data_IF_265813111160
#
_entry.id   IF_265813111160
#
_cell.length_a   1.000
_cell.length_b   1.000
_cell.length_c   1.000
_cell.angle_alpha   90.00
_cell.angle_beta   90.00
_cell.angle_gamma   90.00
#
_symmetry.space_group_name_H-M   'P 1'
#
loop_
_entity.id
_entity.type
_entity.pdbx_description
1 polymer ?
#
# COMPACT_ATOMS: atom_id res chain seq x y z
N UNK A 1 -4.31 15.78 -5.25
CA UNK A 1 -4.75 15.16 -6.19
C UNK A 1 -4.70 13.68 -5.76
N UNK A 2 -5.55 12.80 -5.79
CA UNK A 2 -5.62 11.11 -5.80
C UNK A 2 -4.85 10.28 -7.13
N UNK A 3 -3.91 10.26 -6.65
CA UNK A 3 -3.67 8.78 -7.70
C UNK A 3 -4.37 7.55 -7.63
N UNK A 4 -3.92 6.48 -8.28
CA UNK A 4 -4.26 5.17 -8.33
C UNK A 4 -3.34 4.26 -9.42
N UNK A 5 -3.24 3.39 -8.70
CA UNK A 5 -2.03 2.01 -9.27
C UNK A 5 -2.61 1.30 -8.95
N UNK A 6 -2.15 -0.15 -9.89
CA UNK A 6 -2.44 -1.24 -9.94
C UNK A 6 -1.07 -2.32 -9.44
N UNK A 7 -1.79 -3.08 -9.25
CA UNK A 7 -0.31 -4.52 -9.60
C UNK A 7 0.33 -4.35 -8.57
N UNK A 8 0.27 -3.77 -7.28
CA UNK A 8 1.44 -3.55 -6.42
C UNK A 8 1.20 -4.88 -5.66
N UNK A 9 3.04 -5.11 -5.28
CA UNK A 9 3.10 -5.95 -4.12
C UNK A 9 4.32 -5.55 -2.82
N UNK A 10 4.15 -6.38 -1.81
CA UNK A 10 5.05 -6.72 -0.85
C UNK A 10 6.28 -6.36 -1.21
N UNK A 11 7.11 -5.46 -1.25
CA UNK A 11 8.83 -5.41 -0.95
C UNK A 11 9.46 -5.76 0.28
N UNK A 12 8.84 -6.52 1.43
CA UNK A 12 9.28 -7.12 2.80
C UNK A 12 9.07 -5.74 3.50
N UNK A 13 8.72 -5.89 4.76
CA UNK A 13 8.53 -5.04 5.89
C UNK A 13 7.32 -4.05 6.46
N UNK A 14 6.19 -4.70 5.28
CA UNK A 14 4.54 -4.16 5.19
C UNK A 14 4.26 -5.16 7.09
N UNK A 15 3.61 -3.96 7.71
CA UNK A 15 2.92 -5.02 8.97
C UNK A 15 1.85 -3.73 9.66
N UNK A 16 1.14 -4.24 10.37
CA UNK A 16 0.60 -3.68 11.27
C UNK A 16 1.19 -2.90 12.57
N UNK A 17 0.79 -1.71 12.54
CA UNK A 17 0.82 -0.59 13.45
C UNK A 17 0.56 0.46 13.91
N UNK A 18 0.84 1.10 14.65
CA UNK A 18 0.17 1.78 15.74
C UNK A 18 -0.34 0.94 17.12
N UNK A 19 -0.91 1.95 18.14
CA UNK A 19 -1.07 1.59 19.69
C UNK A 19 -1.63 0.21 19.36
N UNK A 20 -3.15 0.08 19.07
CA UNK A 20 -3.77 -1.19 18.58
C UNK A 20 -3.74 -1.92 17.58
N UNK A 21 -2.20 -1.36 16.83
CA UNK A 21 -2.24 -2.10 15.43
C UNK A 21 -2.97 -2.20 14.34
N UNK A 22 -4.31 -0.78 14.15
CA UNK A 22 -4.36 -0.78 13.57
C UNK A 22 -4.52 -0.59 12.31
N UNK A 23 -3.27 0.32 12.10
CA UNK A 23 -2.89 1.22 10.81
C UNK A 23 -1.86 0.28 10.00
N UNK A 24 -1.53 0.35 9.25
CA UNK A 24 -0.80 -0.32 8.41
C UNK A 24 0.26 -0.04 7.15
N UNK A 25 1.74 -0.48 7.65
CA UNK A 25 3.13 0.35 7.13
C UNK A 25 3.17 -0.37 6.08
N UNK A 26 3.48 0.42 5.16
CA UNK A 26 3.86 -0.55 3.84
C UNK A 26 5.15 -0.17 3.06
N UNK A 27 5.34 -1.50 2.45
CA UNK A 27 7.05 -1.01 1.84
C UNK A 27 6.23 -1.96 0.54
N UNK A 28 6.28 -1.26 -0.49
CA UNK A 28 5.88 -2.29 -1.91
C UNK A 28 6.23 -1.72 -2.97
N UNK A 29 6.36 -2.50 -3.61
CA UNK A 29 7.02 -2.43 -5.78
C UNK A 29 5.72 -2.55 -6.19
N UNK A 30 6.26 -2.95 -7.96
CA UNK A 30 5.31 -3.14 -8.61
C UNK A 30 5.80 -4.70 -8.50
N UNK A 31 4.38 -5.56 -9.25
CA UNK A 31 4.34 -6.58 -9.75
C UNK A 31 5.91 -7.54 -10.23
N UNK A 32 6.03 -6.61 -11.10
CA UNK A 32 7.66 -7.11 -11.72
C UNK A 32 8.79 -6.30 -11.24
N UNK A 33 9.06 -6.04 -10.01
CA UNK A 33 9.95 -5.31 -9.28
C UNK A 33 10.54 -4.11 -10.12
N UNK A 34 10.32 -3.33 -11.39
CA UNK A 34 10.64 -2.28 -11.42
C UNK A 34 11.21 -1.08 -11.09
N UNK A 35 10.07 -0.88 -10.37
CA UNK A 35 10.42 0.43 -9.07
C UNK A 35 11.35 0.10 -8.35
N UNK A 36 11.99 1.07 -7.19
CA UNK A 36 12.50 1.05 -6.01
C UNK A 36 11.56 0.82 -5.19
N UNK A 37 11.16 0.36 -4.25
CA UNK A 37 10.19 -0.04 -2.91
C UNK A 37 9.59 1.45 -2.40
N UNK A 38 8.86 1.74 -2.48
CA UNK A 38 7.94 2.73 -1.95
C UNK A 38 7.30 2.72 -0.71
N UNK A 39 7.26 3.80 0.43
CA UNK A 39 7.21 3.87 1.61
C UNK A 39 5.36 4.31 1.56
N UNK A 40 4.14 3.70 2.27
CA UNK A 40 2.82 3.90 2.32
C UNK A 40 2.69 3.48 3.82
N UNK A 41 1.45 4.62 4.61
CA UNK A 41 0.66 4.67 5.53
C UNK A 41 -1.05 4.40 5.08
N UNK A 42 -1.45 3.73 5.79
CA UNK A 42 -3.17 3.69 5.63
C UNK A 42 -3.62 3.66 7.12
N UNK A 43 -4.17 4.25 7.32
CA UNK A 43 -5.03 4.66 8.41
C UNK A 43 -5.58 3.39 8.43
N UNK A 44 -5.89 2.70 9.60
CA UNK A 44 -7.13 1.58 9.75
C UNK A 44 -7.44 0.65 8.92
N UNK A 45 -6.28 0.27 8.11
CA UNK A 45 -6.21 -0.53 7.46
C UNK A 45 -5.55 -1.82 7.30
N UNK A 46 -5.09 -1.88 8.68
CA UNK A 46 -3.61 -3.30 9.34
C UNK A 46 -4.63 -4.44 8.37
N UNK A 47 -6.15 -4.90 8.66
CA UNK A 47 -6.77 -6.28 8.34
C UNK A 47 -5.83 -7.08 6.62
N UNK A 48 -5.41 -5.58 6.30
CA UNK A 48 -4.84 -6.36 5.01
C UNK A 48 -3.30 -6.83 4.74
N UNK A 49 -3.06 -6.77 6.35
CA UNK A 49 -1.34 -7.24 6.00
C UNK A 49 -0.92 -8.70 5.81
N UNK A 50 -1.74 -9.63 6.40
CA UNK A 50 -1.53 -10.98 6.09
C UNK A 50 -1.93 -11.35 4.74
N UNK A 51 -2.78 -11.12 3.81
CA UNK A 51 -2.94 -11.02 2.30
C UNK A 51 -1.76 -10.53 1.43
N UNK A 52 -1.28 -9.06 1.77
CA UNK A 52 0.15 -8.30 1.43
C UNK A 52 1.40 -9.13 1.87
N UNK A 53 1.56 -9.48 2.78
CA UNK A 53 2.60 -10.26 2.98
C UNK A 53 2.95 -11.75 2.67
N UNK A 54 1.96 -12.23 1.96
CA UNK A 54 2.04 -13.14 1.25
C UNK A 54 1.66 -13.34 0.10
N UNK A 55 2.41 -12.02 -0.75
CA UNK A 55 2.44 -11.60 -1.73
C UNK A 55 1.34 -11.78 -2.76
N UNK A 56 0.18 -11.50 -1.85
CA UNK A 56 -1.12 -11.05 -3.37
C UNK A 56 -1.25 -9.89 -3.71
N UNK A 57 -1.28 -9.71 -4.75
CA UNK A 57 -1.01 -8.20 -5.53
C UNK A 57 -2.17 -7.33 -5.19
N UNK A 58 -2.35 -6.40 -4.72
CA UNK A 58 -3.51 -5.04 -4.72
C UNK A 58 -2.98 -3.41 -5.21
N UNK A 59 -4.20 -3.19 -5.46
CA UNK A 59 -4.03 -1.92 -6.07
C UNK A 59 -4.63 -0.67 -4.42
N UNK A 60 -4.33 0.47 -5.17
CA UNK A 60 -4.33 1.17 -3.94
C UNK A 60 -4.55 3.21 -4.51
N UNK A 61 -5.88 3.51 -3.76
CA UNK A 61 -5.28 5.44 -4.51
C UNK A 61 -4.64 5.93 -2.77
N UNK A 62 -4.05 6.86 -3.16
CA UNK A 62 -2.86 7.82 -2.52
C UNK A 62 -2.62 9.15 -2.90
N UNK A 63 -2.46 9.58 -1.80
CA UNK A 63 -1.88 10.87 -2.04
C UNK A 63 0.12 10.88 -1.98
N UNK A 64 0.72 11.92 -2.87
CA UNK A 64 1.75 11.42 -2.49
C UNK A 64 2.04 12.66 -1.05
N UNK A 65 2.99 12.74 -0.73
CA UNK A 65 3.21 13.35 0.99
C UNK A 65 4.98 13.66 0.89
N UNK A 66 5.09 14.60 1.49
CA UNK A 66 6.86 14.82 1.52
C UNK A 66 7.10 14.75 2.65
N UNK A 67 7.96 13.74 3.53
CA UNK A 67 8.63 13.71 4.81
C UNK A 67 9.70 14.37 4.83
N UNK A 68 9.93 15.54 5.76
CA UNK A 68 10.88 16.48 6.30
C UNK A 68 10.98 16.62 7.19
N UNK A 69 10.92 15.44 8.01
CA UNK A 69 11.38 15.43 9.54
C UNK A 69 12.85 14.70 9.40
N UNK A 70 13.72 14.34 8.42
CA UNK A 70 15.10 13.67 8.09
C UNK A 70 15.68 14.54 7.41
N UNK A 71 17.10 14.66 7.96
CA UNK A 71 18.03 15.21 6.88
C UNK A 71 17.81 15.52 5.61
N UNK A 72 17.03 13.63 4.50
CA UNK A 72 17.04 13.89 3.31
C UNK A 72 15.01 13.83 3.40
N UNK A 73 14.60 15.14 2.42
CA UNK A 73 13.21 14.29 2.58
C UNK A 73 13.05 13.38 1.66
N UNK A 74 12.06 12.63 1.83
CA UNK A 74 11.64 11.31 1.07
C UNK A 74 10.24 11.60 1.07
N UNK A 75 9.40 11.22 -0.25
CA UNK A 75 8.02 10.72 -0.94
C UNK A 75 7.57 9.63 0.17
N UNK A 76 6.29 9.36 0.55
CA UNK A 76 5.52 8.69 1.05
C UNK A 76 4.27 9.02 0.69
N UNK A 77 3.73 7.72 0.22
CA UNK A 77 2.22 7.60 -0.30
C UNK A 77 0.96 7.64 0.84
N UNK A 78 0.11 8.59 1.20
CA UNK A 78 -0.51 8.22 2.19
C UNK A 78 -1.78 7.93 1.09
N UNK A 79 -1.91 6.67 1.91
CA UNK A 79 -3.05 5.65 0.82
C UNK A 79 -4.73 6.35 1.94
N UNK A 80 -5.17 6.21 0.92
CA UNK A 80 -6.85 6.36 0.84
C UNK A 80 -7.78 5.23 1.02
N UNK A 81 -7.05 4.70 0.32
CA UNK A 81 -8.27 3.21 0.37
C UNK A 81 -7.27 1.79 -0.23
N UNK A 82 -7.58 0.65 -0.26
CA UNK A 82 -6.74 -0.23 -0.96
C UNK A 82 -7.66 -1.55 -0.94
N UNK A 83 -7.38 -1.91 -2.12
CA UNK A 83 -8.11 -3.31 -2.65
C UNK A 83 -7.04 -4.18 -2.70
N UNK A 84 -7.39 -5.61 -2.88
CA UNK A 84 -7.15 -6.49 -3.21
C UNK A 84 -7.23 -7.06 -5.34
N UNK A 85 -5.98 -6.85 -5.93
CA UNK A 85 -6.66 -7.28 -6.95
C UNK A 85 -7.63 -8.56 -7.35
N UNK A 86 -7.43 -9.83 -6.37
CA UNK A 86 -8.73 -10.77 -6.69
C UNK A 86 -9.91 -10.11 -6.55
N UNK A 87 -10.13 -9.13 -5.17
CA UNK A 87 -11.44 -8.54 -4.71
C UNK A 87 -11.93 -7.60 -6.25
N UNK A 88 -11.26 -7.06 -7.09
CA UNK A 88 -11.03 -6.00 -7.70
C UNK A 88 -11.79 -6.65 -8.70
N UNK A 89 -11.12 -8.05 -9.33
CA UNK A 89 -11.71 -8.90 -10.42
C UNK A 89 -12.85 -9.15 -9.65
N UNK A 90 -13.16 -9.70 -8.82
CA UNK A 90 -14.56 -10.30 -8.39
C UNK A 90 -15.63 -9.33 -9.07
N UNK A 91 -15.26 -8.03 -8.06
CA UNK A 91 -16.26 -6.60 -8.38
C UNK A 91 -16.73 -6.53 -9.97
N UNK A 92 -15.58 -6.61 -10.78
CA UNK A 92 -15.77 -6.39 -12.28
C UNK A 92 -16.56 -7.45 -12.83
N UNK A 93 -16.43 -8.48 -12.11
CA UNK A 93 -17.76 -9.79 -12.78
C UNK A 93 -18.40 -9.94 -12.22
N UNK A 94 -19.03 -9.67 -11.24
CA UNK A 94 -20.48 -9.52 -10.90
C UNK A 94 -21.27 -8.43 -11.79
N UNK A 95 -21.12 -7.63 -12.52
CA UNK A 95 -21.52 -6.77 -13.20
C UNK A 95 -22.57 -7.20 -14.42
#
# INVERSE_FOLDING_TARGET
>A
PIFMTRSMRDAGGTRAVGKALQHLSLRMTDSYQRIRPLHGFALGLARYAPEITRHNAFALCFELEENNFYPQSFLQLRVKDLCLESELSERLTDR
#
